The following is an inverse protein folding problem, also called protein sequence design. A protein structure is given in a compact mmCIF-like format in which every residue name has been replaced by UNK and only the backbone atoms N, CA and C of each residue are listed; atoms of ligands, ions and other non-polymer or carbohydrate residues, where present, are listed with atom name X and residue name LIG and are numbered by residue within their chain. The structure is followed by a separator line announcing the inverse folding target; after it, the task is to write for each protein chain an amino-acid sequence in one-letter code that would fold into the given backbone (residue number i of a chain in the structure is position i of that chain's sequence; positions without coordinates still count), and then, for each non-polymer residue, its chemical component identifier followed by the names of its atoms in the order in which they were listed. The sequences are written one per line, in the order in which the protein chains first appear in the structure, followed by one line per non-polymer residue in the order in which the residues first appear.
data_IF_153392487928
#
_entry.id   IF_153392487928
#
_cell.length_a   1.000
_cell.length_b   1.000
_cell.length_c   1.000
_cell.angle_alpha   90.00
_cell.angle_beta   90.00
_cell.angle_gamma   90.00
#
_symmetry.space_group_name_H-M   'P 1'
#
loop_
_entity.id
_entity.type
_entity.pdbx_description
1 polymer ?
#
# COMPACT_ATOMS: atom_id res chain seq x y z
N UNK A 1 -5.43 22.61 -4.30
CA UNK A 1 -5.25 21.24 -4.29
C UNK A 1 -4.85 20.63 -2.83
N UNK A 2 -4.93 19.33 -3.09
CA UNK A 2 -4.77 19.09 -1.53
C UNK A 2 -4.17 18.17 -0.94
N UNK A 3 -2.88 18.62 -1.94
CA UNK A 3 -1.35 17.86 -1.77
C UNK A 3 -0.41 18.64 -2.55
N UNK A 4 -0.60 20.53 -2.66
CA UNK A 4 0.23 21.12 -2.77
C UNK A 4 1.34 21.68 -2.31
N UNK A 5 2.63 20.90 -3.26
CA UNK A 5 3.86 21.07 -3.03
C UNK A 5 4.32 19.99 -1.70
N UNK A 6 3.70 19.24 -1.46
CA UNK A 6 4.09 18.18 -0.94
C UNK A 6 5.10 17.21 -2.14
N UNK A 7 5.89 16.40 -0.81
CA UNK A 7 6.93 15.70 -1.65
C UNK A 7 6.42 14.23 -1.19
N UNK A 8 6.24 13.10 -2.33
CA UNK A 8 5.49 11.89 -2.09
C UNK A 8 5.99 10.75 -2.56
N UNK A 9 6.34 9.85 -1.77
CA UNK A 9 7.32 8.49 -2.37
C UNK A 9 5.78 7.07 -2.59
N UNK A 10 5.13 6.79 -3.56
CA UNK A 10 4.40 6.20 -3.69
C UNK A 10 5.24 4.54 -4.47
N UNK A 11 5.08 3.42 -3.48
CA UNK A 11 5.63 2.32 -4.23
C UNK A 11 4.96 1.71 -4.37
N UNK A 12 4.87 0.27 -5.45
CA UNK A 12 4.47 -0.66 -6.22
C UNK A 12 3.24 0.25 -7.00
N UNK A 13 4.06 1.27 -7.49
CA UNK A 13 2.98 1.95 -8.41
C UNK A 13 2.44 1.92 -9.74
N UNK A 14 3.52 0.85 -10.35
CA UNK A 14 3.62 0.43 -11.88
C UNK A 14 2.19 0.07 -12.23
N UNK A 15 1.16 -0.21 -11.14
CA UNK A 15 -0.01 -1.15 -11.85
C UNK A 15 -1.17 -1.15 -10.36
N UNK A 16 -2.31 -0.98 -9.78
CA UNK A 16 -3.15 -1.40 -9.32
C UNK A 16 -3.80 0.42 -8.31
N UNK A 17 -3.58 -0.45 -6.91
CA UNK A 17 -3.78 0.64 -6.24
C UNK A 17 -2.54 1.96 -6.26
N UNK A 18 -1.38 1.49 -6.04
CA UNK A 18 -0.10 2.50 -6.09
C UNK A 18 -0.33 2.98 -7.71
N UNK A 19 -0.64 2.80 -8.87
CA UNK A 19 -0.90 3.54 -9.94
C UNK A 19 -1.84 4.46 -9.32
N UNK A 20 -2.91 4.11 -9.28
CA UNK A 20 -4.31 5.17 -9.06
C UNK A 20 -3.52 5.93 -8.24
N UNK A 21 -3.11 5.43 -7.12
CA UNK A 21 -2.34 6.70 -5.88
C UNK A 21 -1.44 8.06 -6.28
N UNK A 22 -0.58 7.00 -7.08
CA UNK A 22 0.65 8.43 -8.02
C UNK A 22 -0.31 9.13 -8.48
N UNK A 23 -1.09 9.09 -9.60
CA UNK A 23 -1.60 9.76 -10.29
C UNK A 23 -2.86 10.89 -9.64
N UNK A 24 -3.55 10.56 -8.98
CA UNK A 24 -4.06 10.68 -8.10
C UNK A 24 -3.93 12.37 -7.08
N UNK A 25 -2.45 11.56 -6.60
CA UNK A 25 -1.69 13.04 -5.92
C UNK A 25 -1.02 13.59 -6.71
N UNK A 26 -0.50 13.32 -7.83
CA UNK A 26 -0.10 14.44 -9.15
C UNK A 26 -1.00 15.16 -9.25
N UNK A 27 -2.00 15.19 -9.42
CA UNK A 27 -3.17 15.53 -10.29
C UNK A 27 -3.58 16.40 -8.74
N UNK A 28 -3.26 16.20 -7.73
CA UNK A 28 -3.76 17.38 -6.53
C UNK A 28 -2.71 18.16 -6.25
N UNK A 29 -1.22 17.96 -6.66
CA UNK A 29 -0.37 19.17 -6.65
C UNK A 29 0.76 18.40 -6.23
N UNK A 30 0.78 17.36 -5.61
CA UNK A 30 2.29 16.72 -4.93
C UNK A 30 3.20 16.29 -6.17
N UNK A 31 3.99 16.84 -5.61
CA UNK A 31 5.60 16.29 -6.39
C UNK A 31 5.74 14.57 -5.74
N UNK A 32 5.34 13.35 -6.81
CA UNK A 32 5.20 12.40 -6.84
C UNK A 32 6.09 11.33 -6.99
N UNK A 33 7.70 11.14 -6.35
CA UNK A 33 8.19 9.78 -7.20
C UNK A 33 7.40 8.24 -6.63
N UNK A 34 7.48 7.84 -7.75
CA UNK A 34 6.39 6.58 -8.21
C UNK A 34 7.64 5.72 -7.80
N UNK A 35 7.84 4.22 -7.61
CA UNK A 35 8.59 3.55 -7.30
C UNK A 35 8.02 1.90 -7.50
N UNK A 36 8.83 1.49 -8.05
CA UNK A 36 8.01 -0.37 -8.37
C UNK A 36 9.38 -0.78 -9.22
N UNK A 37 9.39 -2.51 -8.93
CA UNK A 37 10.49 -3.34 -9.81
C UNK A 37 10.24 -3.08 -11.46
N UNK A 38 8.70 -2.99 -11.69
CA UNK A 38 8.78 -2.74 -13.37
C UNK A 38 8.71 -1.56 -13.82
N UNK A 39 10.06 -1.38 -14.20
CA UNK A 39 10.68 -0.21 -14.74
C UNK A 39 9.67 0.46 -16.26
N UNK A 40 9.35 -0.61 -17.35
CA UNK A 40 8.59 -0.44 -18.03
C UNK A 40 7.25 0.15 -17.49
N UNK A 41 6.38 -0.76 -16.80
CA UNK A 41 4.97 0.24 -16.55
C UNK A 41 5.69 1.03 -15.58
N UNK A 42 6.53 2.36 -15.26
CA UNK A 42 6.81 3.00 -14.63
C UNK A 42 6.66 3.85 -15.47
N UNK A 43 6.86 3.76 -16.79
CA UNK A 43 7.11 4.80 -17.97
C UNK A 43 5.80 5.06 -18.84
N UNK A 44 5.24 4.28 -18.71
CA UNK A 44 3.74 4.41 -18.79
C UNK A 44 2.82 5.39 -18.06
N UNK A 45 2.97 5.14 -16.96
CA UNK A 45 2.62 6.45 -15.53
C UNK A 45 3.77 8.28 -16.09
N UNK A 46 4.71 7.35 -16.33
CA UNK A 46 5.00 9.32 -16.74
C UNK A 46 5.03 9.39 -17.90
N UNK A 47 4.45 8.87 -19.02
CA UNK A 47 3.49 9.29 -20.17
C UNK A 47 1.89 9.95 -19.47
N UNK A 48 1.33 8.98 -19.10
CA UNK A 48 0.11 9.85 -18.68
C UNK A 48 0.25 10.98 -17.40
N UNK A 49 0.95 11.35 -16.92
CA UNK A 49 1.57 12.45 -16.06
C UNK A 49 3.13 12.65 -15.96
N UNK A 50 4.07 13.33 -16.90
CA UNK A 50 5.04 13.80 -17.07
C UNK A 50 5.71 14.42 -15.71
N UNK A 51 5.06 15.29 -15.06
CA UNK A 51 5.51 15.52 -13.64
C UNK A 51 5.85 14.81 -12.39
N UNK A 52 5.50 13.34 -12.93
CA UNK A 52 5.70 12.09 -11.99
C UNK A 52 6.94 11.68 -12.17
N UNK A 53 8.12 11.87 -10.85
CA UNK A 53 9.10 11.34 -11.29
C UNK A 53 8.97 9.59 -11.00
N UNK A 54 9.97 8.96 -11.61
CA UNK A 54 9.89 7.47 -11.41
C UNK A 54 11.22 7.21 -11.19
N UNK A 55 11.11 5.54 -10.21
CA UNK A 55 12.19 5.29 -10.18
C UNK A 55 12.26 3.76 -10.25
N UNK A 56 13.05 2.75 -10.70
CA UNK A 56 13.22 1.27 -9.96
C UNK A 56 13.54 1.45 -9.31
N UNK A 57 13.05 0.14 -8.05
CA UNK A 57 13.64 -0.05 -6.73
C UNK A 57 12.48 -1.41 -6.31
N UNK A 58 13.30 -2.05 -5.87
CA UNK A 58 12.98 -3.23 -5.29
C UNK A 58 13.05 -2.75 -3.25
N UNK A 59 11.79 -2.54 -3.21
CA UNK A 59 11.36 -2.27 -1.33
C UNK A 59 11.83 -3.14 -0.47
N UNK A 60 12.44 -4.43 -0.94
CA UNK A 60 13.32 -5.53 0.01
C UNK A 60 14.21 -5.46 0.12
N UNK A 61 14.91 -4.58 -1.15
CA UNK A 61 15.96 -4.75 -0.97
C UNK A 61 16.79 -3.60 -0.12
N UNK A 62 17.86 -3.65 0.99
CA UNK A 62 17.93 -2.63 2.04
C UNK A 62 19.04 -1.96 1.28
N UNK A 63 19.85 -2.51 -0.08
CA UNK A 63 20.82 -1.67 -0.27
C UNK A 63 20.19 0.03 -1.14
N UNK A 64 19.29 -1.00 -2.39
CA UNK A 64 18.83 -0.34 -3.23
C UNK A 64 17.79 0.80 -2.58
N UNK A 65 17.71 0.45 -1.24
CA UNK A 65 15.98 1.33 -0.43
C UNK A 65 17.45 2.48 0.18
N UNK A 66 18.41 2.23 0.82
CA UNK A 66 19.18 3.71 1.33
C UNK A 66 19.41 4.30 0.21
N UNK A 67 20.34 3.67 -0.71
CA UNK A 67 20.69 4.30 -1.73
C UNK A 67 19.53 5.19 -2.79
N UNK A 68 18.67 5.29 -2.55
CA UNK A 68 17.08 5.78 -3.15
C UNK A 68 16.93 6.58 -2.16
N UNK A 69 16.97 6.68 -0.59
CA UNK A 69 16.81 7.39 -0.02
C UNK A 69 18.04 8.69 0.04
N UNK A 70 19.30 8.08 0.26
CA UNK A 70 20.00 9.09 0.21
C UNK A 70 20.24 10.21 -0.76
N UNK A 71 19.51 10.21 -1.73
CA UNK A 71 19.52 11.10 -3.44
C UNK A 71 17.88 11.94 -2.63
N UNK A 72 17.53 11.94 -1.92
CA UNK A 72 16.21 12.61 -1.18
C UNK A 72 16.75 13.45 -0.17
N UNK A 73 16.22 14.76 -0.27
CA UNK A 73 16.72 15.66 0.93
C UNK A 73 15.06 15.39 1.92
N UNK A 74 13.89 16.00 1.53
CA UNK A 74 12.72 15.89 1.96
C UNK A 74 11.39 15.17 1.81
N UNK A 75 10.63 14.48 2.16
CA UNK A 75 10.10 13.64 2.00
C UNK A 75 8.66 13.92 3.18
N UNK A 76 7.79 14.34 2.66
CA UNK A 76 6.58 14.25 3.77
C UNK A 76 5.32 13.45 3.61
N UNK A 77 5.21 12.66 2.58
CA UNK A 77 4.38 11.45 2.84
C UNK A 77 5.12 10.21 1.82
N UNK A 78 5.20 9.28 3.05
CA UNK A 78 5.56 7.53 2.25
C UNK A 78 4.35 7.32 1.88
N UNK A 79 3.30 6.54 0.94
CA UNK A 79 2.49 5.90 0.89
C UNK A 79 3.22 4.49 0.60
N UNK A 80 2.73 3.31 1.11
CA UNK A 80 3.48 1.98 0.65
C UNK A 80 2.35 1.35 0.90
N UNK A 81 1.97 0.79 -1.07
CA UNK A 81 1.50 -0.03 -1.28
C UNK A 81 2.08 -1.63 -1.71
N UNK A 82 3.50 -1.82 -1.49
CA UNK A 82 4.01 -2.87 -1.89
C UNK A 82 3.23 -4.55 -1.31
N UNK A 83 3.00 -4.96 -1.95
CA UNK A 83 2.24 -6.08 -1.29
C UNK A 83 2.42 -7.77 -2.29
N UNK A 84 1.82 -8.70 -1.83
CA UNK A 84 1.90 -9.89 -2.24
C UNK A 84 0.83 -10.95 -1.69
N UNK A 85 -0.09 -11.77 -2.55
CA UNK A 85 -1.33 -12.58 -1.98
C UNK A 85 -0.77 -13.63 -2.61
N UNK A 86 -0.65 -14.25 -1.25
CA UNK A 86 -0.29 -16.04 -1.07
C UNK A 86 -1.36 -16.60 -1.01
N UNK A 87 -2.16 -17.49 -2.15
CA UNK A 87 -3.20 -18.45 -1.69
C UNK A 87 -2.65 -20.05 -1.24
N UNK A 88 -3.38 -20.31 -0.20
CA UNK A 88 -3.08 -21.46 0.65
C UNK A 88 -3.72 -20.96 2.04
N UNK A 89 -4.30 -22.76 2.83
CA UNK A 89 -4.35 -22.71 4.47
C UNK A 89 -2.63 -22.76 4.85
N UNK A 90 -2.87 -23.17 5.81
CA UNK A 90 -2.01 -23.04 6.62
C UNK A 90 -0.74 -24.56 6.08
N UNK A 91 -1.41 -25.51 5.61
CA UNK A 91 -0.69 -26.42 5.53
C UNK A 91 0.05 -26.75 4.27
N UNK A 92 -0.95 -25.61 3.31
CA UNK A 92 -0.57 -25.28 1.66
C UNK A 92 0.80 -24.28 1.43
N UNK A 93 1.03 -24.06 2.84
CA UNK A 93 2.34 -22.78 2.99
C UNK A 93 3.45 -23.66 3.28
N UNK A 94 4.66 -23.66 2.02
CA UNK A 94 5.94 -23.89 3.07
C UNK A 94 6.51 -23.02 3.40
N UNK A 95 7.43 -23.43 4.21
CA UNK A 95 8.98 -22.66 5.11
C UNK A 95 9.17 -21.35 3.96
N UNK A 96 9.71 -21.62 2.63
CA UNK A 96 10.16 -20.74 2.01
C UNK A 96 8.81 -19.55 1.00
N UNK A 97 7.92 -19.72 0.87
CA UNK A 97 6.17 -18.87 0.89
C UNK A 97 5.94 -18.69 2.12
N UNK A 98 6.31 -19.14 3.14
CA UNK A 98 6.20 -18.03 3.99
C UNK A 98 7.22 -16.91 4.72
N UNK A 99 8.15 -17.37 4.33
CA UNK A 99 9.71 -16.20 4.53
C UNK A 99 9.54 -15.20 3.23
N UNK A 100 9.30 -15.24 2.05
CA UNK A 100 8.96 -14.54 0.91
C UNK A 100 7.75 -13.71 1.32
N UNK A 101 6.30 -14.16 1.96
CA UNK A 101 5.66 -13.42 2.18
C UNK A 101 5.59 -12.47 3.23
N UNK A 102 6.51 -12.75 4.34
CA UNK A 102 6.61 -11.84 5.45
C UNK A 102 7.86 -11.07 4.60
N UNK A 103 9.08 -11.38 3.90
CA UNK A 103 9.69 -10.03 3.02
C UNK A 103 8.93 -9.20 2.38
N UNK A 104 8.34 -9.80 1.74
CA UNK A 104 7.46 -8.81 0.87
C UNK A 104 6.62 -7.89 1.33
N UNK A 105 5.54 -8.54 2.06
CA UNK A 105 4.40 -7.62 3.11
C UNK A 105 5.34 -7.06 4.00
N UNK A 106 6.19 -7.56 4.88
CA UNK A 106 6.68 -6.58 6.25
C UNK A 106 7.84 -6.50 6.07
N UNK A 107 8.79 -6.76 5.48
CA UNK A 107 9.91 -6.98 5.50
C UNK A 107 10.17 -4.90 4.85
N UNK A 108 9.85 -4.70 3.64
CA UNK A 108 9.38 -3.81 2.68
C UNK A 108 9.01 -3.13 3.45
N UNK A 109 7.67 -3.04 3.97
CA UNK A 109 7.25 -2.08 4.84
C UNK A 109 8.10 -1.26 6.24
N UNK A 110 8.60 -2.15 6.77
CA UNK A 110 9.73 -1.84 7.65
C UNK A 110 10.85 -1.03 7.30
N UNK A 111 11.73 -1.48 6.20
CA UNK A 111 13.00 -0.87 5.13
C UNK A 111 12.71 0.65 4.96
N UNK A 112 11.16 0.42 4.20
CA UNK A 112 11.10 1.95 3.83
C UNK A 112 10.85 3.14 4.91
N UNK A 113 9.70 2.27 6.03
CA UNK A 113 9.18 3.28 7.06
C UNK A 113 10.70 3.99 7.68
N UNK A 114 11.60 2.60 7.81
CA UNK A 114 12.87 2.76 9.23
C UNK A 114 14.28 3.88 8.13
N UNK A 115 14.62 4.07 6.90
CA UNK A 115 14.78 4.99 5.99
C UNK A 115 14.03 6.03 6.17
N UNK A 116 13.10 6.35 6.00
CA UNK A 116 12.36 7.77 5.75
C UNK A 116 12.55 8.49 6.84
N UNK A 117 11.91 7.67 8.20
CA UNK A 117 11.77 8.04 9.43
C UNK A 117 12.70 9.16 9.92
N UNK A 118 14.08 9.11 9.65
CA UNK A 118 14.92 10.21 10.68
C UNK A 118 14.52 11.29 9.69
N UNK A 119 14.56 11.34 8.05
CA UNK A 119 14.28 12.65 7.65
C UNK A 119 13.20 13.43 8.02
N UNK A 120 11.86 12.39 8.55
CA UNK A 120 10.79 13.11 9.03
C UNK A 120 11.06 13.37 10.24
N UNK A 121 11.62 12.86 11.21
CA UNK A 121 11.95 13.35 12.59
C UNK A 121 12.48 14.47 12.58
N UNK A 122 13.94 14.64 11.69
CA UNK A 122 14.51 16.41 11.15
C UNK A 122 13.62 17.21 11.23
N UNK A 123 12.78 16.81 10.67
CA UNK A 123 11.66 17.76 10.10
C UNK A 123 10.31 18.09 11.50
N UNK A 124 10.29 17.23 12.02
CA UNK A 124 9.06 17.07 13.46
C UNK A 124 7.50 16.99 12.36
N UNK A 125 7.87 16.63 11.46
CA UNK A 125 6.67 16.25 10.16
C UNK A 125 7.03 15.41 9.33
N UNK A 126 5.56 14.45 8.96
CA UNK A 126 5.88 13.35 8.39
C UNK A 126 4.78 12.22 8.32
N UNK A 127 4.07 11.65 7.43
CA UNK A 127 2.88 11.11 7.56
C UNK A 127 3.40 10.00 6.75
N UNK A 128 3.12 8.80 7.14
CA UNK A 128 2.89 7.09 6.55
C UNK A 128 1.59 6.59 6.35
N UNK A 129 1.49 5.86 4.87
CA UNK A 129 0.46 5.47 4.78
C UNK A 129 0.70 4.11 4.51
N UNK A 130 0.31 3.08 5.08
CA UNK A 130 0.25 1.57 4.30
C UNK A 130 -0.59 0.91 3.98
N UNK A 131 -0.79 0.14 2.78
CA UNK A 131 -1.71 -0.89 2.32
C UNK A 131 -1.43 -1.87 3.04
N UNK A 132 -2.54 -2.35 4.34
CA UNK A 132 -3.00 -3.74 4.69
C UNK A 132 -4.16 -4.27 3.69
N UNK A 133 -5.16 -4.83 4.78
CA UNK A 133 -5.82 -6.09 4.05
C UNK A 133 -7.08 -5.64 5.01
N UNK A 134 -8.49 -5.86 4.42
CA UNK A 134 -9.56 -6.30 5.54
C UNK A 134 -9.53 -7.67 5.69
N UNK A 135 -8.96 -8.73 4.77
CA UNK A 135 -8.41 -9.92 5.13
C UNK A 135 -7.28 -9.75 6.48
N UNK A 136 -7.31 -9.56 7.29
CA UNK A 136 -6.30 -8.94 8.34
C UNK A 136 -6.58 -9.65 9.57
N UNK A 137 -6.56 -8.84 10.50
CA UNK A 137 -6.86 -9.29 12.05
C UNK A 137 -8.20 -9.02 11.84
N UNK A 138 -8.61 -8.17 11.10
CA UNK A 138 -10.37 -7.22 11.08
C UNK A 138 -11.30 -8.56 10.83
N UNK A 139 -10.73 -9.53 9.54
CA UNK A 139 -11.84 -11.12 8.94
C UNK A 139 -10.57 -11.78 8.57
N UNK A 140 -10.85 -12.94 9.25
CA UNK A 140 -10.65 -14.30 8.51
C UNK A 140 -10.79 -14.72 7.46
N UNK A 141 -9.92 -15.09 5.99
CA UNK A 141 -10.40 -15.48 4.80
C UNK A 141 -9.64 -16.64 4.76
N UNK A 142 -10.76 -17.98 4.11
CA UNK A 142 -10.25 -19.00 3.65
C UNK A 142 -8.98 -19.19 2.76
N UNK A 143 -8.24 -19.53 2.71
CA UNK A 143 -6.83 -19.95 2.13
C UNK A 143 -6.29 -18.76 1.75
N UNK A 144 -5.67 -17.86 3.01
CA UNK A 144 -5.24 -16.71 3.36
C UNK A 144 -4.97 -16.69 4.21
N UNK A 145 -3.69 -17.81 4.47
CA UNK A 145 -3.17 -17.96 6.14
C UNK A 145 -2.15 -16.61 6.00
N UNK A 146 -0.91 -17.06 5.54
CA UNK A 146 -0.14 -16.11 5.21
C UNK A 146 -0.23 -14.78 4.99
N UNK A 147 -0.83 -14.98 3.49
CA UNK A 147 -0.99 -12.81 3.56
C UNK A 147 -1.85 -11.92 4.78
N UNK A 148 -3.12 -12.81 5.31
CA UNK A 148 -3.99 -12.20 6.58
C UNK A 148 -3.10 -12.18 7.44
N UNK A 149 -2.21 -12.76 7.67
CA UNK A 149 -1.07 -12.90 9.14
C UNK A 149 0.08 -11.49 8.40
N UNK A 150 0.33 -11.76 7.78
CA UNK A 150 1.24 -10.40 7.31
C UNK A 150 0.82 -9.18 7.35
N UNK A 151 -0.98 -9.11 6.64
CA UNK A 151 -1.88 -7.71 7.25
C UNK A 151 -2.13 -7.89 8.38
N UNK A 152 -2.19 -8.75 8.81
CA UNK A 152 -2.48 -8.17 10.57
C UNK A 152 -1.23 -7.64 11.01
N UNK A 153 -0.04 -8.17 11.08
CA UNK A 153 1.16 -7.34 11.01
C UNK A 153 1.68 -6.13 11.03
N UNK A 154 1.19 -5.56 9.77
CA UNK A 154 0.98 -4.13 9.05
C UNK A 154 0.16 -3.52 10.29
N UNK A 155 -0.92 -4.15 10.46
CA UNK A 155 -1.95 -3.72 11.75
C UNK A 155 -1.26 -3.02 13.01
N UNK A 156 -0.43 -3.87 13.36
CA UNK A 156 0.41 -3.45 14.37
C UNK A 156 1.58 -2.71 14.25
N UNK A 157 1.87 -2.39 13.04
CA UNK A 157 3.25 -1.87 12.95
C UNK A 157 2.69 -1.01 12.80
N UNK A 158 1.30 -0.38 12.26
CA UNK A 158 1.09 1.11 12.05
C UNK A 158 0.84 1.95 13.15
N UNK A 159 0.33 0.97 14.50
CA UNK A 159 -0.27 1.69 15.48
C UNK A 159 1.21 1.56 16.45
N UNK A 160 2.56 0.88 16.24
CA UNK A 160 3.43 0.97 16.95
C UNK A 160 4.08 1.98 16.27
N UNK A 161 4.50 2.62 15.23
CA UNK A 161 5.09 3.53 14.83
C UNK A 161 4.59 5.02 14.81
N UNK A 162 2.25 4.61 15.16
CA UNK A 162 1.98 6.43 15.36
C UNK A 162 2.43 6.46 17.22
N UNK A 163 2.23 5.39 17.80
CA UNK A 163 2.39 5.47 19.25
C UNK A 163 3.85 6.04 19.75
N UNK A 164 4.92 5.38 18.70
CA UNK A 164 6.29 5.85 19.23
C UNK A 164 6.58 7.72 19.35
N UNK A 165 6.09 8.14 17.40
CA UNK A 165 6.50 8.73 17.31
C UNK A 165 5.52 9.71 17.04
N UNK A 166 3.94 10.39 17.65
CA UNK A 166 2.95 10.86 17.46
C UNK A 166 3.79 12.56 17.99
N UNK A 167 4.47 12.38 19.11
CA UNK A 167 4.91 13.65 20.30
C UNK A 167 5.73 14.57 18.74
N UNK A 168 6.79 13.68 18.29
CA UNK A 168 7.47 13.90 17.14
C UNK A 168 6.91 14.75 15.72
N UNK A 169 5.87 14.65 15.65
CA UNK A 169 4.82 15.14 14.18
C UNK A 169 4.99 14.42 13.41
N UNK A 170 4.25 12.90 13.83
CA UNK A 170 4.78 12.07 12.72
C UNK A 170 3.37 11.20 13.10
N UNK A 171 2.68 11.02 11.95
CA UNK A 171 1.33 10.34 11.51
C UNK A 171 1.62 8.90 10.89
N UNK A 172 1.20 7.99 11.31
CA UNK A 172 0.99 6.63 10.74
C UNK A 172 0.02 5.86 10.79
N UNK A 173 -0.95 5.46 9.31
CA UNK A 173 -2.06 4.94 9.01
C UNK A 173 -2.46 3.83 8.11
N UNK A 174 -3.39 2.97 8.52
CA UNK A 174 -3.71 1.87 7.64
C UNK A 174 -4.64 1.95 6.48
N UNK A 175 -4.83 1.76 5.23
CA UNK A 175 -5.92 1.54 4.45
C UNK A 175 -5.82 -0.01 4.58
N UNK A 176 -7.40 -0.44 4.86
CA UNK A 176 -7.71 -1.71 4.69
C UNK A 176 -8.53 -2.23 3.36
N UNK A 177 -7.77 -2.42 2.64
CA UNK A 177 -9.40 -2.66 1.23
C UNK A 177 -10.11 -3.98 1.32
N UNK A 178 -11.14 -4.07 0.60
CA UNK A 178 -11.82 -5.33 0.49
C UNK A 178 -10.98 -5.56 -0.69
N UNK A 179 -12.29 -6.75 -1.55
CA UNK A 179 -11.32 -6.84 -3.05
C UNK A 179 -11.55 -5.89 -3.85
N UNK A 180 -10.01 -5.80 -4.59
CA UNK A 180 -10.11 -4.14 -5.52
C UNK A 180 -9.79 -4.79 -6.78
N UNK A 181 -10.41 -4.58 -8.05
CA UNK A 181 -10.78 -4.72 -9.24
C UNK A 181 -8.91 -4.38 -9.40
N UNK A 182 -7.44 -5.26 -9.89
CA UNK A 182 -6.38 -5.09 -10.29
C UNK A 182 -5.91 -5.95 -10.86
N UNK A 183 -5.14 -5.35 -11.55
CA UNK A 183 -4.48 -6.58 -12.30
C UNK A 183 -3.27 -8.22 -11.23
N UNK A 184 -3.49 -7.60 -10.11
CA UNK A 184 -2.92 -8.37 -9.81
C UNK A 184 -4.53 -9.75 -9.03
N UNK A 185 -5.77 -9.33 -8.79
CA UNK A 185 -7.12 -9.59 -8.84
C UNK A 185 -7.06 -10.42 -10.09
N UNK A 186 -7.32 -9.75 -11.18
CA UNK A 186 -7.29 -10.06 -12.59
C UNK A 186 -6.54 -11.53 -12.73
N UNK A 187 -5.42 -11.52 -12.80
CA UNK A 187 -4.00 -12.35 -12.46
C UNK A 187 -4.69 -13.98 -11.13
N UNK A 188 -5.22 -13.84 -10.29
CA UNK A 188 -5.53 -15.06 -9.55
C UNK A 188 -6.55 -15.25 -10.18
N UNK A 189 -7.70 -14.21 -10.16
CA UNK A 189 -8.98 -15.14 -11.35
C UNK A 189 -8.52 -15.81 -12.19
N UNK A 190 -8.03 -15.74 -13.21
CA UNK A 190 -7.45 -16.22 -14.75
C UNK A 190 -6.82 -17.65 -14.25
N UNK A 191 -6.16 -17.91 -12.74
CA UNK A 191 -5.30 -18.82 -12.25
C UNK A 191 -6.63 -19.89 -11.39
N UNK A 192 -7.56 -19.68 -11.21
CA UNK A 192 -8.46 -20.29 -11.22
C UNK A 192 -9.23 -21.51 -12.26
N UNK A 193 -9.71 -22.50 -11.85
CA UNK A 193 -10.25 -23.64 -12.51
C UNK A 193 -11.00 -23.25 -13.39
N UNK A 194 -12.02 -22.51 -12.69
CA UNK A 194 -13.11 -22.24 -13.16
C UNK A 194 -13.31 -20.07 -13.42
N UNK A 195 -12.22 -19.45 -13.87
CA UNK A 195 -12.46 -18.11 -14.15
C UNK A 195 -13.23 -17.36 -13.94
N UNK A 196 -14.59 -17.79 -14.73
CA UNK A 196 -16.40 -16.94 -14.76
C UNK A 196 -16.70 -17.20 -13.44
N UNK A 197 -16.65 -18.15 -12.65
CA UNK A 197 -17.39 -19.02 -11.60
C UNK A 197 -16.71 -18.02 -10.18
N UNK A 198 -15.03 -17.80 -10.46
CA UNK A 198 -14.24 -17.42 -9.45
C UNK A 198 -14.91 -15.71 -9.44
N UNK A 199 -14.56 -15.84 -10.58
CA UNK A 199 -15.14 -13.83 -10.71
C UNK A 199 -16.51 -13.62 -9.93
N UNK A 200 -17.39 -14.32 -10.76
CA UNK A 200 -18.65 -14.27 -9.45
C UNK A 200 -18.90 -14.55 -8.14
N UNK A 201 -17.72 -15.15 -7.33
CA UNK A 201 -18.42 -15.46 -5.86
C UNK A 201 -17.54 -14.20 -5.50
N UNK A 202 -16.05 -13.48 -6.50
CA UNK A 202 -15.63 -12.42 -5.96
C UNK A 202 -16.49 -11.30 -5.37
N UNK A 203 -17.33 -11.02 -6.76
CA UNK A 203 -18.12 -10.12 -6.66
C UNK A 203 -19.50 -10.35 -5.34
N UNK A 204 -20.05 -11.68 -5.48
CA UNK A 204 -20.66 -12.21 -4.42
C UNK A 204 -20.34 -11.99 -2.95
N UNK A 205 -19.25 -12.23 -2.56
CA UNK A 205 -18.43 -11.90 -1.50
C UNK A 205 -18.32 -10.44 -1.00
N UNK A 206 -19.10 -9.29 -1.65
CA UNK A 206 -18.87 -7.88 -1.86
C UNK A 206 -20.10 -7.49 -1.22
N UNK A 207 -20.96 -6.68 0.25
CA UNK A 207 -21.65 -6.44 0.35
C UNK A 207 -22.62 -5.44 -0.63
N UNK A 208 -21.88 -4.75 -0.99
CA UNK A 208 -22.00 -4.07 -2.03
C UNK A 208 -22.32 -4.41 -3.63
N UNK A 209 -22.11 -5.63 -3.77
CA UNK A 209 -22.59 -6.10 -4.93
C UNK A 209 -20.93 -5.90 -6.39
N UNK A 210 -20.59 -5.05 -5.56
CA UNK A 210 -19.44 -4.74 -6.71
C UNK A 210 -17.92 -4.98 -6.25
N UNK A 211 -16.66 -4.87 -6.98
CA UNK A 211 -15.42 -4.86 -6.69
C UNK A 211 -15.08 -3.37 -6.49
N UNK A 212 -14.45 -2.50 -5.37
CA UNK A 212 -13.96 -1.97 -5.68
C UNK A 212 -12.95 -1.53 -6.78
N UNK A 213 -12.80 -0.05 -7.41
CA UNK A 213 -11.92 0.26 -8.17
C UNK A 213 -10.90 1.20 -7.72
N UNK A 214 -9.74 1.10 -8.11
CA UNK A 214 -8.43 1.40 -7.46
C UNK A 214 -8.59 2.71 -7.14
N UNK A 215 -9.34 3.56 -7.83
CA UNK A 215 -9.65 4.84 -7.28
C UNK A 215 -10.09 5.29 -6.69
N UNK A 216 -10.68 4.44 -5.80
CA UNK A 216 -11.96 4.74 -4.71
C UNK A 216 -10.84 4.63 -3.45
N UNK A 217 -9.77 3.84 -3.49
CA UNK A 217 -8.71 3.40 -2.55
C UNK A 217 -7.92 4.42 -2.58
N UNK A 218 -7.46 5.11 -3.73
CA UNK A 218 -6.99 6.62 -3.94
C UNK A 218 -7.31 7.68 -3.59
N UNK A 219 -8.37 7.56 -3.20
CA UNK A 219 -9.89 8.61 -2.48
C UNK A 219 -9.13 8.30 -1.28
N UNK A 220 -9.31 7.06 -0.55
CA UNK A 220 -8.84 7.17 0.86
C UNK A 220 -7.38 7.96 1.37
N UNK A 221 -6.81 7.31 0.18
CA UNK A 221 -5.13 7.70 0.16
C UNK A 221 -4.78 9.09 -0.01
N UNK A 222 -5.55 9.97 -0.73
CA UNK A 222 -5.94 11.50 -0.89
C UNK A 222 -5.75 11.96 0.97
N UNK A 223 -6.97 11.35 0.97
CA UNK A 223 -7.64 11.91 2.31
C UNK A 223 -6.33 12.23 3.42
N UNK A 224 -5.94 10.87 3.83
CA UNK A 224 -4.58 10.30 4.92
C UNK A 224 -3.70 10.84 4.20
N UNK A 225 -3.37 11.25 3.24
CA UNK A 225 -1.84 12.14 3.09
C UNK A 225 -2.39 14.01 3.53
N UNK A 226 -3.34 14.09 3.08
CA UNK A 226 -3.78 15.48 2.96
C UNK A 226 -3.52 16.81 4.10
N UNK A 227 -3.71 17.69 5.06
CA UNK A 227 -3.44 18.34 6.16
C UNK A 227 -4.76 18.23 6.82
N UNK A 228 -6.32 17.30 5.41
CA UNK A 228 -7.48 17.24 6.22
C UNK A 228 -7.13 16.28 7.40
N UNK A 229 -6.30 15.12 7.29
CA UNK A 229 -6.77 14.25 8.15
C UNK A 229 -5.18 14.88 9.42
N UNK A 230 -4.67 15.61 9.89
CA UNK A 230 -4.20 16.12 10.73
C UNK A 230 -4.54 15.20 12.12
N UNK A 231 -6.00 15.22 12.45
CA UNK A 231 -6.22 14.50 13.75
C UNK A 231 -6.46 13.37 13.37
N UNK A 232 -5.73 12.42 12.32
CA UNK A 232 -6.17 11.31 12.07
C UNK A 232 -4.70 10.58 12.50
N UNK A 233 -3.99 9.96 13.41
CA UNK A 233 -3.05 8.57 13.43
C UNK A 233 -3.46 7.29 14.17
N UNK A 234 -2.57 6.51 13.82
CA UNK A 234 -2.85 5.21 14.75
C UNK A 234 -3.91 4.62 13.83
N UNK A 235 -4.64 4.65 12.90
CA UNK A 235 -6.31 4.19 12.33
C UNK A 235 -5.90 3.30 11.73
N UNK A 236 -6.96 2.26 11.60
CA UNK A 236 -7.28 1.36 10.48
C UNK A 236 -8.25 1.60 9.51
N UNK A 237 -8.28 2.08 8.83
CA UNK A 237 -9.14 2.70 7.95
C UNK A 237 -9.84 1.55 6.69
N UNK A 238 -10.57 0.78 7.02
CA UNK A 238 -11.80 0.40 6.05
C UNK A 238 -12.04 0.38 5.34
N UNK A 239 -12.48 0.26 4.04
CA UNK A 239 -12.74 0.64 2.75
C UNK A 239 -12.74 -0.52 2.06
N UNK A 240 -14.19 -1.56 2.00
CA UNK A 240 -14.43 -2.88 1.84
C UNK A 240 -15.47 -3.07 1.17
N UNK A 241 -16.91 -2.23 1.06
CA UNK A 241 -17.90 -2.32 0.62
C UNK A 241 -18.77 -3.06 1.36
N UNK A 242 -18.65 -2.97 2.79
CA UNK A 242 -19.41 -3.82 3.83
C UNK A 242 -19.30 -5.27 4.00
N UNK A 243 -18.34 -5.52 2.92
CA UNK A 243 -17.19 -7.14 3.04
C UNK A 243 -17.21 -7.65 4.65
N UNK A 244 -16.37 -7.08 5.17
CA UNK A 244 -16.26 -7.10 6.98
C UNK A 244 -17.62 -7.29 8.24
N UNK A 245 -18.59 -6.78 7.67
CA UNK A 245 -20.33 -6.39 7.85
C UNK A 245 -21.07 -8.18 8.15
#
# INVERSE_FOLDING_TARGET
MRLENKRIIVTAAAQGIGRATALKFANEGANVIATDINEQKLEEIKSLNPKIEIAKLDSTNKEEVENFYAKIDNIDVLFHAVGFVHHGALLDCDTDEFHNSININIFSAYLMTHTVLPKMLKKKKGNIVIVSSAASSVKGVPNRFIYATTKAALNGFVKSVAADYIKDGIRCNAILPGTVETPSWEGRVQMADDPEQARKDFIAGQAMGRLAQPEEIASMALYLASDESDFVTGTLNLIDGGWTL
#
